data_IF_854474876924
#
_entry.id   IF_854474876924
#
_cell.length_a   1.000
_cell.length_b   1.000
_cell.length_c   1.000
_cell.angle_alpha   90.00
_cell.angle_beta   90.00
_cell.angle_gamma   90.00
#
_symmetry.space_group_name_H-M   'P 1'
#
loop_
_entity.id
_entity.type
_entity.pdbx_description
1 polymer ?
#
# COMPACT_ATOMS: atom_id res chain seq x y z
N UNK A 1 -3.36 26.23 20.26
CA UNK A 1 -3.59 24.41 19.87
C UNK A 1 -2.59 24.10 21.23
N UNK A 2 -3.66 23.79 22.25
CA UNK A 2 -2.85 22.99 23.30
C UNK A 2 -2.87 20.87 23.02
N UNK A 3 -1.78 20.46 23.26
CA UNK A 3 -1.44 19.07 23.00
C UNK A 3 -1.07 18.55 24.19
N UNK A 4 -2.21 17.60 24.57
CA UNK A 4 -2.16 16.79 25.75
C UNK A 4 -1.87 15.45 25.13
N UNK A 5 -0.91 14.33 26.47
CA UNK A 5 -0.30 12.89 25.93
C UNK A 5 -0.93 11.83 27.15
N UNK A 6 -1.26 10.98 26.46
CA UNK A 6 -1.20 9.76 27.17
C UNK A 6 -0.62 8.72 26.41
N UNK A 7 -0.25 7.89 27.40
CA UNK A 7 0.78 6.65 26.41
C UNK A 7 0.10 5.67 26.28
N UNK A 8 -1.11 5.09 26.42
CA UNK A 8 -2.46 4.01 25.78
C UNK A 8 -2.22 2.75 25.95
N UNK A 9 -0.99 2.26 26.16
CA UNK A 9 -0.42 1.07 25.89
C UNK A 9 0.90 1.13 26.44
N UNK A 10 1.72 -0.23 26.99
CA UNK A 10 3.18 -0.25 26.37
C UNK A 10 3.73 -1.30 25.63
N UNK A 11 4.45 -1.08 24.61
CA UNK A 11 4.96 -1.45 23.70
C UNK A 11 6.03 -2.45 23.69
N UNK A 12 6.56 -1.72 25.59
CA UNK A 12 7.78 -2.31 26.34
C UNK A 12 7.71 -4.23 26.84
N UNK A 13 8.51 -4.88 26.03
CA UNK A 13 8.74 -6.75 26.07
C UNK A 13 9.68 -6.84 26.97
N UNK A 14 10.25 -6.74 28.45
CA UNK A 14 11.56 -6.95 28.58
C UNK A 14 11.48 -8.34 28.41
N UNK A 15 12.90 -8.28 27.61
CA UNK A 15 12.99 -9.94 27.81
C UNK A 15 14.61 -9.91 28.69
N UNK A 16 14.46 -11.28 29.55
CA UNK A 16 14.73 -11.74 31.17
C UNK A 16 15.39 -13.49 30.43
N UNK A 17 16.63 -13.41 30.28
CA UNK A 17 17.07 -14.96 30.01
C UNK A 17 16.31 -15.74 29.03
N UNK A 18 15.94 -14.97 27.65
CA UNK A 18 15.27 -15.71 26.62
C UNK A 18 13.94 -15.69 26.86
N UNK A 19 13.50 -15.46 27.89
CA UNK A 19 11.69 -15.55 27.93
C UNK A 19 11.48 -13.64 28.12
N UNK A 20 9.99 -13.82 27.67
CA UNK A 20 8.89 -12.84 27.52
C UNK A 20 8.85 -12.79 29.53
N UNK A 21 9.23 -11.39 29.76
CA UNK A 21 8.91 -10.74 31.23
C UNK A 21 7.17 -10.27 31.33
N UNK A 22 6.85 -9.99 32.60
CA UNK A 22 4.92 -9.83 32.51
C UNK A 22 5.97 -8.32 31.99
N UNK A 23 4.67 -7.88 31.45
CA UNK A 23 5.01 -5.91 31.40
C UNK A 23 5.01 -5.32 32.10
N UNK A 24 6.34 -4.41 32.08
CA UNK A 24 6.50 -3.55 33.26
C UNK A 24 5.15 -2.56 33.36
N UNK A 25 4.37 -2.29 32.85
CA UNK A 25 2.59 -1.42 32.95
C UNK A 25 1.73 -2.45 33.05
N UNK A 26 0.93 -1.66 33.89
CA UNK A 26 -0.71 -2.20 33.62
C UNK A 26 -1.29 -1.63 32.36
N UNK A 27 -1.42 -2.30 31.04
CA UNK A 27 -1.97 -1.50 30.11
C UNK A 27 -3.37 -1.66 30.38
N UNK A 28 -3.94 -2.01 30.96
CA UNK A 28 -5.23 -1.28 31.04
C UNK A 28 -5.58 -0.39 31.97
N UNK A 29 -4.75 0.38 32.83
CA UNK A 29 -4.32 1.73 33.15
C UNK A 29 -4.03 2.10 32.78
N UNK A 30 -3.63 2.29 31.76
CA UNK A 30 -2.65 3.41 30.67
C UNK A 30 -4.22 3.23 29.16
N UNK A 31 -4.71 2.51 29.22
CA UNK A 31 -5.99 2.66 28.34
C UNK A 31 -7.18 3.25 28.90
N UNK A 32 -7.74 3.53 30.31
CA UNK A 32 -8.48 3.92 30.73
C UNK A 32 -7.61 5.42 31.30
N UNK A 33 -6.60 5.98 31.14
CA UNK A 33 -6.52 7.10 30.90
C UNK A 33 -6.50 7.91 29.79
N UNK A 34 -6.12 7.26 28.57
CA UNK A 34 -5.72 7.12 27.17
C UNK A 34 -7.22 7.56 26.80
N UNK A 35 -8.57 6.90 26.75
CA UNK A 35 -9.79 7.13 26.65
C UNK A 35 -10.38 8.25 27.40
N UNK A 36 -9.88 8.47 28.69
CA UNK A 36 -10.42 9.74 29.15
C UNK A 36 -9.46 11.00 28.53
N UNK A 37 -8.70 10.94 28.56
CA UNK A 37 -8.39 11.95 27.44
C UNK A 37 -8.43 11.77 26.08
N UNK A 38 -9.42 11.24 25.65
CA UNK A 38 -10.01 11.36 24.63
C UNK A 38 -11.48 12.02 24.46
N UNK A 39 -12.04 11.42 25.80
CA UNK A 39 -13.03 12.45 25.52
C UNK A 39 -12.96 13.68 25.89
N UNK A 40 -11.96 14.25 26.41
CA UNK A 40 -11.94 15.90 26.72
C UNK A 40 -10.96 16.71 25.51
N UNK A 41 -10.93 15.75 24.24
CA UNK A 41 -9.96 15.86 23.36
C UNK A 41 -11.06 16.62 22.00
N UNK A 42 -10.54 17.50 21.19
CA UNK A 42 -11.88 17.88 20.20
C UNK A 42 -11.41 17.04 18.95
N UNK A 43 -9.78 16.64 19.15
CA UNK A 43 -8.67 15.81 18.12
C UNK A 43 -8.04 14.87 18.51
N UNK A 44 -8.17 13.37 18.46
CA UNK A 44 -7.13 12.08 18.98
C UNK A 44 -6.36 11.93 17.71
N UNK A 45 -4.95 11.76 18.12
CA UNK A 45 -4.00 11.62 16.92
C UNK A 45 -3.30 10.25 17.51
N UNK A 46 -4.16 8.89 17.45
CA UNK A 46 -3.37 7.78 18.10
C UNK A 46 -2.29 7.52 17.23
N UNK A 47 -1.36 7.36 17.39
CA UNK A 47 0.14 6.56 17.27
C UNK A 47 0.34 5.25 17.63
N UNK A 48 0.35 4.17 16.62
CA UNK A 48 0.12 3.03 16.77
C UNK A 48 1.17 1.93 15.49
N UNK A 49 1.39 0.96 16.01
CA UNK A 49 1.49 0.50 14.94
C UNK A 49 2.75 -1.03 15.47
N UNK A 50 3.92 -1.15 14.65
CA UNK A 50 4.55 -2.03 15.18
C UNK A 50 6.21 -1.92 15.72
N UNK A 51 7.45 -2.42 16.19
CA UNK A 51 8.48 -2.04 16.40
C UNK A 51 9.34 -3.13 15.98
N UNK A 52 10.83 -3.18 16.26
CA UNK A 52 11.44 -3.99 16.18
C UNK A 52 12.11 -4.93 17.43
N UNK A 53 10.94 -4.93 17.87
CA UNK A 53 10.83 -6.13 19.33
C UNK A 53 10.88 -7.47 18.99
N UNK A 54 10.80 -8.11 19.63
CA UNK A 54 10.80 -9.89 19.20
C UNK A 54 9.74 -10.10 18.53
N UNK A 55 9.31 -11.34 17.26
CA UNK A 55 8.27 -11.67 16.60
C UNK A 55 7.45 -10.34 16.31
N UNK A 56 8.08 -8.98 15.72
CA UNK A 56 7.43 -8.00 15.49
C UNK A 56 8.09 -7.29 14.30
N UNK A 57 8.59 -6.23 13.76
CA UNK A 57 9.23 -5.85 12.85
C UNK A 57 10.50 -6.43 12.93
N UNK A 58 11.37 -7.49 13.07
CA UNK A 58 12.59 -7.48 14.08
C UNK A 58 13.37 -8.64 13.00
N UNK A 59 14.58 -8.34 12.80
CA UNK A 59 15.72 -9.78 11.97
C UNK A 59 15.38 -11.09 13.08
N UNK A 60 15.09 -12.33 12.52
CA UNK A 60 15.60 -13.43 12.53
C UNK A 60 14.04 -14.70 13.37
N UNK A 61 13.08 -13.60 13.25
CA UNK A 61 11.95 -14.01 13.52
C UNK A 61 11.01 -13.09 12.38
N UNK A 62 9.29 -14.08 12.04
CA UNK A 62 8.79 -14.04 11.76
C UNK A 62 7.74 -13.17 12.56
N UNK A 63 6.71 -12.56 12.22
CA UNK A 63 5.44 -11.92 13.22
C UNK A 63 4.76 -12.94 12.88
N UNK A 64 3.73 -13.37 14.59
CA UNK A 64 3.32 -14.81 14.20
C UNK A 64 1.72 -14.68 14.10
N UNK A 65 1.42 -13.07 14.51
CA UNK A 65 0.12 -12.28 14.20
C UNK A 65 -0.13 -11.07 13.50
N UNK A 66 -0.94 -11.30 12.45
CA UNK A 66 -1.16 -9.81 11.42
C UNK A 66 -2.03 -9.08 12.19
N UNK A 67 -2.92 -9.11 12.99
CA UNK A 67 -2.98 -8.53 13.95
C UNK A 67 -1.76 -6.90 14.65
N UNK A 68 -2.15 -5.75 15.27
CA UNK A 68 -1.54 -5.44 15.70
C UNK A 68 -1.60 -5.73 17.76
N UNK A 69 -0.08 -5.50 18.38
CA UNK A 69 0.07 -6.13 19.19
C UNK A 69 -0.51 -5.31 20.16
N UNK A 70 -0.37 -5.80 21.53
CA UNK A 70 -0.44 -4.84 22.62
C UNK A 70 -1.56 -4.17 23.21
N UNK A 71 -2.97 -4.72 22.78
CA UNK A 71 -4.37 -4.48 22.80
C UNK A 71 -4.71 -3.36 21.92
N UNK A 72 -3.84 -2.70 20.99
CA UNK A 72 -4.03 -1.86 20.09
C UNK A 72 -5.18 -1.43 19.37
N UNK A 73 -6.10 -2.82 19.01
CA UNK A 73 -7.17 -2.60 17.84
C UNK A 73 -8.15 -2.20 18.87
N UNK A 74 -8.35 -3.04 20.40
CA UNK A 74 -9.40 -2.74 21.52
C UNK A 74 -9.21 -1.62 22.20
N UNK A 75 -8.34 -0.77 22.18
CA UNK A 75 -7.77 0.36 22.51
C UNK A 75 -8.56 1.82 21.57
N UNK A 76 -8.34 1.36 20.31
CA UNK A 76 -8.97 2.45 19.01
C UNK A 76 -10.16 2.37 19.43
N UNK A 77 -10.86 1.09 19.62
CA UNK A 77 -12.54 1.07 19.94
C UNK A 77 -12.91 1.74 20.79
N UNK A 78 -12.41 1.69 21.58
CA UNK A 78 -12.70 2.43 23.14
C UNK A 78 -12.43 3.74 22.73
N UNK A 79 -11.69 4.38 22.10
CA UNK A 79 -11.44 5.51 21.74
C UNK A 79 -13.01 6.15 21.02
N UNK A 80 -12.75 5.76 20.01
CA UNK A 80 -14.15 5.77 18.70
C UNK A 80 -15.08 5.82 20.09
N UNK A 81 -15.54 5.12 20.69
CA UNK A 81 -16.82 5.33 21.56
C UNK A 81 -17.11 6.15 22.10
N UNK A 82 -16.10 7.18 22.79
CA UNK A 82 -16.05 8.32 23.17
C UNK A 82 -15.87 9.65 22.45
N UNK A 83 -14.72 9.64 21.16
CA UNK A 83 -14.25 10.72 20.46
C UNK A 83 -14.16 10.03 18.96
N UNK A 84 -15.22 10.61 18.43
CA UNK A 84 -15.27 10.15 16.50
C UNK A 84 -14.26 10.46 15.73
N UNK A 85 -13.50 11.72 16.21
CA UNK A 85 -12.63 12.51 15.75
C UNK A 85 -11.00 11.81 15.99
N UNK A 86 -11.02 11.12 15.03
CA UNK A 86 -9.69 10.07 15.15
C UNK A 86 -8.51 10.07 13.94
N UNK A 87 -7.50 9.88 14.21
CA UNK A 87 -6.35 9.85 12.66
C UNK A 87 -5.51 9.39 13.42
N UNK A 88 -5.64 7.50 12.66
CA UNK A 88 -4.59 6.82 13.28
C UNK A 88 -3.23 7.01 12.32
N UNK A 89 -2.29 7.26 13.33
CA UNK A 89 -0.76 7.15 12.51
C UNK A 89 0.01 5.54 12.95
N UNK A 90 -0.23 5.13 11.49
CA UNK A 90 0.25 3.54 11.52
C UNK A 90 1.77 3.29 11.30
N UNK A 91 2.62 3.58 12.27
CA UNK A 91 4.02 2.66 11.77
C UNK A 91 4.76 1.44 11.94
N UNK A 92 4.88 0.55 10.91
CA UNK A 92 5.31 -0.50 10.48
C UNK A 92 5.92 -0.77 8.96
N UNK A 93 6.40 -1.69 8.82
CA UNK A 93 7.34 -2.17 7.89
C UNK A 93 6.24 -2.88 7.04
N UNK A 94 4.97 -3.57 7.51
CA UNK A 94 4.57 -4.20 6.19
C UNK A 94 3.06 -3.72 6.59
N UNK A 95 2.12 -4.54 6.12
CA UNK A 95 0.46 -4.38 6.18
C UNK A 95 0.25 -5.07 7.49
N UNK A 96 -0.90 -4.45 8.14
CA UNK A 96 -1.12 -5.35 9.53
C UNK A 96 -2.61 -5.53 8.93
N UNK A 97 -3.74 -5.72 10.01
CA UNK A 97 -5.34 -6.07 9.87
C UNK A 97 -5.62 -4.71 10.51
N UNK A 98 -6.52 -4.33 9.43
CA UNK A 98 -6.97 -2.95 9.64
C UNK A 98 -8.47 -2.49 9.88
N UNK A 99 -9.08 -4.33 9.71
CA UNK A 99 -10.56 -4.37 9.69
C UNK A 99 -10.99 -3.65 10.92
N UNK A 100 -10.40 -3.75 12.37
CA UNK A 100 -10.89 -2.91 13.22
C UNK A 100 -11.08 -1.33 13.13
N UNK A 101 -10.44 -0.63 12.03
CA UNK A 101 -10.30 0.52 11.70
C UNK A 101 -11.28 1.06 10.75
N UNK A 102 -12.58 0.07 10.41
CA UNK A 102 -13.42 1.08 9.55
C UNK A 102 -14.04 1.83 9.95
N UNK A 103 -14.00 2.40 11.24
CA UNK A 103 -14.60 3.76 11.96
C UNK A 103 -13.63 4.60 11.72
N UNK A 104 -12.85 4.60 11.76
CA UNK A 104 -11.35 5.49 11.94
C UNK A 104 -11.68 6.32 10.56
N UNK A 105 -11.61 7.76 10.79
CA UNK A 105 -12.33 8.87 10.00
C UNK A 105 -10.56 9.11 8.78
N UNK A 106 -9.68 8.56 9.36
CA UNK A 106 -8.60 8.94 8.52
C UNK A 106 -6.97 7.93 8.90
N UNK A 107 -6.74 7.70 8.16
CA UNK A 107 -5.22 6.75 8.48
C UNK A 107 -4.00 7.10 7.54
N UNK A 108 -2.96 7.27 8.87
CA UNK A 108 -1.99 7.70 7.95
C UNK A 108 -0.60 6.72 8.14
N UNK A 109 -0.71 5.96 6.79
CA UNK A 109 0.67 4.77 7.28
C UNK A 109 1.91 5.71 6.72
N UNK A 110 2.79 5.52 8.12
CA UNK A 110 3.80 6.53 8.65
C UNK A 110 5.16 5.79 8.05
N UNK A 111 5.06 4.47 8.26
CA UNK A 111 6.17 2.97 7.92
C UNK A 111 6.86 3.91 8.94
N UNK A 112 8.70 3.12 8.62
CA UNK A 112 9.58 3.95 9.63
C UNK A 112 10.39 4.70 8.69
N UNK A 113 10.48 6.30 9.22
CA UNK A 113 10.55 7.22 8.97
C UNK A 113 11.99 7.93 8.78
N UNK A 114 12.31 6.99 9.97
CA UNK A 114 13.65 7.18 10.30
C UNK A 114 13.78 8.50 11.81
N UNK A 115 14.76 8.70 11.69
CA UNK A 115 15.52 10.03 12.69
C UNK A 115 14.28 11.47 13.02
N UNK A 116 14.06 11.43 12.05
CA UNK A 116 13.00 12.76 11.87
C UNK A 116 11.23 12.55 11.81
N UNK A 117 11.19 11.14 12.10
CA UNK A 117 9.54 10.40 12.16
C UNK A 117 8.93 11.42 12.43
N UNK A 118 9.32 12.17 13.65
CA UNK A 118 7.65 13.28 14.32
C UNK A 118 7.76 14.45 13.64
N UNK A 119 8.52 14.97 13.05
CA UNK A 119 8.65 16.41 11.97
C UNK A 119 8.17 15.87 10.81
N UNK A 120 8.11 15.03 10.51
CA UNK A 120 7.40 14.42 8.70
C UNK A 120 5.87 14.42 9.24
N UNK A 121 5.32 13.27 9.85
CA UNK A 121 4.33 13.11 10.15
C UNK A 121 3.43 14.35 11.09
N UNK A 122 4.43 15.21 11.46
CA UNK A 122 3.54 16.59 12.45
C UNK A 122 3.33 17.48 11.07
N UNK A 123 4.45 17.50 10.04
CA UNK A 123 4.34 18.11 8.62
C UNK A 123 2.81 17.88 8.07
N UNK A 124 2.59 16.42 7.92
CA UNK A 124 1.21 15.77 7.41
C UNK A 124 0.10 16.20 7.59
N UNK A 125 0.79 15.64 9.16
CA UNK A 125 -0.98 15.93 9.94
C UNK A 125 -1.26 17.46 9.90
N UNK A 126 -0.58 18.51 10.26
CA UNK A 126 -0.52 20.44 10.03
C UNK A 126 -1.21 20.54 8.68
N UNK A 127 -1.03 19.83 7.10
CA UNK A 127 -0.96 20.07 6.16
C UNK A 127 0.51 20.97 5.30
N UNK A 128 1.20 21.22 6.34
CA UNK A 128 2.66 21.78 6.04
C UNK A 128 2.94 21.41 4.67
N UNK A 129 2.88 19.53 4.75
CA UNK A 129 3.06 18.74 3.37
C UNK A 129 1.75 18.23 2.94
N UNK A 130 1.60 18.58 1.77
CA UNK A 130 0.44 17.54 1.00
C UNK A 130 1.02 16.16 1.09
N UNK A 131 0.66 14.84 1.53
CA UNK A 131 1.20 13.85 1.46
C UNK A 131 0.44 13.28 -0.59
N UNK A 132 1.72 12.36 -0.83
CA UNK A 132 1.29 11.97 -2.27
C UNK A 132 1.93 10.75 -2.44
N UNK A 133 2.90 10.00 -1.07
CA UNK A 133 3.19 8.55 -0.94
C UNK A 133 1.80 7.87 -1.72
N UNK A 134 2.41 6.44 -2.67
CA UNK A 134 1.00 5.50 -2.85
C UNK A 134 1.84 4.07 -1.91
N UNK A 135 0.81 3.24 -1.78
CA UNK A 135 1.41 1.83 -1.25
C UNK A 135 2.06 0.85 -2.38
N UNK A 136 3.50 0.70 -1.45
CA UNK A 136 4.25 -0.43 -2.49
C UNK A 136 3.58 -1.95 -2.35
N UNK A 137 2.93 -2.00 -1.27
CA UNK A 137 2.08 -3.16 -1.44
C UNK A 137 0.53 -3.03 -1.36
N UNK A 138 -0.21 -4.62 -1.44
CA UNK A 138 -1.68 -4.37 -1.34
C UNK A 138 -2.02 -4.84 0.00
N UNK A 139 -2.86 -4.15 0.88
CA UNK A 139 -2.96 -4.45 2.23
C UNK A 139 -3.98 -5.30 2.46
N UNK A 140 -3.81 -6.53 2.87
CA UNK A 140 -5.06 -7.67 2.29
C UNK A 140 -6.06 -7.58 3.81
N UNK A 141 -7.22 -8.16 3.71
CA UNK A 141 -7.71 -7.86 4.71
C UNK A 141 -8.32 -9.17 5.84
N UNK A 142 -7.86 -10.57 5.03
CA UNK A 142 -6.97 -11.57 5.91
C UNK A 142 -5.61 -11.84 5.49
N UNK A 143 -4.82 -12.77 6.15
CA UNK A 143 -3.35 -13.21 5.80
C UNK A 143 -3.73 -14.52 4.85
N UNK A 144 -5.37 -15.25 5.12
CA UNK A 144 -5.34 -16.13 3.57
C UNK A 144 -5.75 -15.32 2.45
N UNK A 145 -6.26 -14.23 2.57
CA UNK A 145 -6.11 -13.68 1.31
C UNK A 145 -4.90 -13.37 0.05
N UNK A 146 -3.51 -13.46 0.71
CA UNK A 146 -2.47 -13.56 0.39
C UNK A 146 -1.82 -14.84 -0.33
N UNK A 147 -1.08 -14.87 -1.42
CA UNK A 147 -1.00 -15.44 -2.31
C UNK A 147 -0.35 -16.81 -1.58
N UNK A 148 0.99 -16.07 -0.64
CA UNK A 148 1.77 -17.12 -0.03
C UNK A 148 1.14 -17.77 1.34
N UNK A 149 0.03 -17.40 2.23
CA UNK A 149 -0.42 -17.77 2.79
C UNK A 149 -2.07 -18.52 2.17
N UNK A 150 -2.48 -18.17 1.01
CA UNK A 150 -3.48 -19.24 0.57
C UNK A 150 -3.41 -20.53 0.56
N UNK A 151 -2.07 -21.24 -0.04
CA UNK A 151 -2.28 -22.56 0.08
C UNK A 151 -1.62 -23.39 1.14
N UNK A 152 -1.39 -22.39 2.56
CA UNK A 152 -1.16 -23.43 3.85
C UNK A 152 0.45 -24.07 4.25
N UNK A 153 0.73 -24.35 5.14
CA UNK A 153 2.38 -23.92 5.53
C UNK A 153 3.42 -24.81 4.72
N UNK A 154 3.03 -25.54 4.11
CA UNK A 154 4.04 -25.55 2.44
C UNK A 154 4.47 -24.64 1.47
N UNK A 155 3.22 -23.24 1.79
CA UNK A 155 4.28 -22.33 1.19
C UNK A 155 4.94 -21.00 1.77
N UNK A 156 4.15 -21.12 3.33
CA UNK A 156 4.87 -20.22 4.25
C UNK A 156 4.14 -20.97 5.35
N UNK A 157 4.89 -20.88 6.40
CA UNK A 157 6.55 -20.76 6.59
C UNK A 157 7.65 -21.58 5.85
N UNK A 158 6.99 -22.58 4.70
CA UNK A 158 7.54 -24.51 4.45
C UNK A 158 7.63 -25.28 5.72
N UNK A 159 7.55 -26.26 5.19
CA UNK A 159 7.68 -27.64 6.27
C UNK A 159 8.86 -28.24 5.54
N UNK A 160 9.53 -28.77 6.76
CA UNK A 160 10.62 -29.46 6.80
C UNK A 160 11.58 -28.68 5.78
N UNK A 161 12.45 -27.25 6.14
CA UNK A 161 12.95 -26.46 5.45
C UNK A 161 12.67 -26.43 4.13
N UNK A 162 11.97 -26.60 3.66
CA UNK A 162 11.13 -26.32 2.14
C UNK A 162 10.11 -25.49 2.03
N UNK A 163 10.06 -24.39 1.20
CA UNK A 163 8.92 -23.64 0.68
C UNK A 163 8.76 -23.55 -0.75
N UNK A 164 7.47 -23.78 -0.96
CA UNK A 164 6.52 -24.46 -2.10
C UNK A 164 6.19 -22.78 -2.63
N UNK A 165 6.78 -22.65 -3.41
CA UNK A 165 6.10 -21.04 -4.36
C UNK A 165 4.67 -21.24 -5.05
N UNK A 166 3.67 -21.51 -4.05
CA UNK A 166 2.31 -22.50 -5.13
C UNK A 166 1.53 -21.31 -5.76
N UNK A 167 1.72 -19.90 -5.11
CA UNK A 167 1.65 -18.50 -6.21
C UNK A 167 2.03 -18.97 -7.59
N UNK A 168 3.18 -18.86 -7.68
CA UNK A 168 4.27 -18.86 -8.56
C UNK A 168 3.84 -17.75 -8.88
N UNK A 169 3.70 -16.83 -10.33
CA UNK A 169 4.07 -15.66 -10.74
C UNK A 169 3.23 -14.68 -10.53
N UNK A 170 2.30 -14.93 -9.72
CA UNK A 170 1.01 -14.01 -8.64
C UNK A 170 1.86 -13.81 -6.95
N UNK A 171 2.32 -12.61 -7.75
CA UNK A 171 2.54 -11.79 -6.49
C UNK A 171 2.11 -10.51 -6.25
N UNK A 172 2.10 -10.06 -4.69
CA UNK A 172 1.74 -9.05 -4.26
C UNK A 172 0.01 -8.51 -5.02
N UNK A 173 0.15 -7.79 -5.36
CA UNK A 173 -1.47 -7.02 -6.56
C UNK A 173 -1.72 -8.03 -7.74
N UNK A 174 -0.13 -8.56 -8.41
CA UNK A 174 -0.96 -9.42 -9.23
C UNK A 174 -2.08 -10.73 -9.25
N UNK A 175 -1.88 -11.15 -7.92
CA UNK A 175 -2.54 -12.53 -6.79
C UNK A 175 -4.23 -11.48 -6.90
N UNK A 176 -3.99 -10.62 -6.25
CA UNK A 176 -5.14 -10.07 -5.68
C UNK A 176 -6.36 -10.17 -7.10
N UNK A 177 -5.61 -9.31 -8.16
CA UNK A 177 -6.39 -8.65 -9.52
C UNK A 177 -6.64 -10.35 -10.24
N UNK A 178 -6.06 -11.32 -10.28
CA UNK A 178 -5.83 -12.46 -11.23
C UNK A 178 -6.71 -13.38 -10.67
N UNK A 179 -6.87 -13.49 -9.33
CA UNK A 179 -7.65 -14.11 -8.74
C UNK A 179 -9.41 -13.07 -7.77
N UNK A 180 -9.06 -12.34 -8.34
CA UNK A 180 -10.47 -11.15 -8.33
C UNK A 180 -10.97 -11.51 -6.73
N UNK A 181 -9.69 -10.96 -5.61
CA UNK A 181 -9.91 -10.70 -4.70
C UNK A 181 -9.57 -9.58 -3.96
N UNK A 182 -10.81 -8.58 -3.55
CA UNK A 182 -10.66 -7.45 -3.47
C UNK A 182 -9.35 -7.09 -1.69
N UNK A 183 -8.43 -6.45 -1.71
CA UNK A 183 -7.77 -6.41 -0.46
C UNK A 183 -8.53 -5.21 -0.01
N UNK A 184 -7.81 -4.69 1.27
CA UNK A 184 -8.46 -3.60 1.83
C UNK A 184 -7.99 -2.26 1.41
N UNK A 185 -6.55 -2.42 1.00
CA UNK A 185 -6.02 -1.78 0.50
C UNK A 185 -4.72 -1.50 -0.96
N UNK A 186 -5.58 -1.13 -1.92
CA UNK A 186 -4.32 -1.48 -3.26
C UNK A 186 -3.50 -1.30 -2.82
N UNK A 187 -2.33 -1.93 -4.36
CA UNK A 187 -1.41 -1.64 -4.63
C UNK A 187 -1.51 -0.46 -4.98
N UNK A 188 -0.63 0.61 -4.49
CA UNK A 188 -0.41 1.87 -5.30
C UNK A 188 -1.46 2.96 -4.70
N UNK A 189 -2.39 2.49 -3.41
CA UNK A 189 -3.21 3.02 -3.29
C UNK A 189 -3.09 4.33 -1.98
N UNK A 190 -3.41 5.83 -2.14
CA UNK A 190 -2.53 6.64 -1.56
C UNK A 190 -3.55 7.75 -2.12
N UNK A 191 -4.15 8.67 -0.59
CA UNK A 191 -4.74 9.66 -1.11
C UNK A 191 -3.79 11.07 -0.72
N UNK A 192 -4.51 12.39 -1.33
CA UNK A 192 -3.92 13.40 -1.11
C UNK A 192 -4.86 14.67 -0.72
N UNK A 193 -4.66 15.89 -0.19
CA UNK A 193 -5.35 16.72 0.56
C UNK A 193 -5.35 17.59 -0.50
N UNK A 194 -5.24 17.30 -1.97
CA UNK A 194 -6.38 17.93 -3.02
C UNK A 194 -6.72 16.46 -4.02
N UNK A 195 -7.42 17.30 -5.18
CA UNK A 195 -8.35 16.23 -5.84
C UNK A 195 -7.60 16.01 -7.36
N UNK A 196 -7.68 15.04 -8.30
CA UNK A 196 -6.96 14.97 -9.61
C UNK A 196 -8.27 14.35 -10.18
N UNK A 197 -8.29 14.71 -11.77
CA UNK A 197 -9.15 14.37 -12.93
C UNK A 197 -7.70 14.40 -14.18
N UNK A 198 -8.29 13.01 -14.67
CA UNK A 198 -7.18 12.37 -15.99
C UNK A 198 -8.32 12.81 -17.21
N UNK A 199 -7.46 13.06 -18.42
CA UNK A 199 -8.02 13.32 -19.26
C UNK A 199 -6.83 13.21 -20.70
N UNK A 200 -8.12 12.77 -22.03
CA UNK A 200 -6.89 12.65 -23.21
C UNK A 200 -5.90 12.06 -23.22
N UNK A 201 -6.27 10.87 -22.94
CA UNK A 201 -5.23 9.81 -22.59
C UNK A 201 -5.44 8.77 -24.05
N UNK A 202 -4.13 8.99 -24.56
CA UNK A 202 -3.16 8.12 -25.89
C UNK A 202 -2.04 7.56 -26.04
N UNK A 203 -1.71 7.08 -27.03
CA UNK A 203 -1.03 6.83 -27.50
C UNK A 203 0.00 7.43 -28.53
N UNK A 204 1.68 7.48 -28.87
CA UNK A 204 1.84 8.05 -30.36
C UNK A 204 1.49 7.22 -31.37
N UNK A 205 1.41 5.74 -31.52
CA UNK A 205 0.88 4.97 -32.43
C UNK A 205 -0.01 3.90 -31.90
N UNK A 206 -0.91 3.12 -32.55
CA UNK A 206 -1.27 2.23 -32.48
C UNK A 206 -0.58 1.00 -32.96
N UNK A 207 0.28 0.80 -33.03
CA UNK A 207 1.14 -0.81 -33.85
C UNK A 207 2.07 -0.39 -33.16
N UNK A 208 3.19 -1.04 -32.66
CA UNK A 208 4.43 -1.32 -32.59
C UNK A 208 5.24 -2.44 -32.67
N UNK A 209 6.53 -2.54 -32.85
CA UNK A 209 7.59 -3.77 -32.50
C UNK A 209 8.43 -4.20 -31.98
N UNK A 210 8.67 -5.07 -31.55
CA UNK A 210 9.78 -5.09 -30.58
C UNK A 210 11.13 -4.17 -30.92
N UNK A 211 11.66 -3.51 -29.85
CA UNK A 211 12.47 -2.43 -29.88
C UNK A 211 11.98 -1.15 -29.55
N UNK A 212 10.88 -0.71 -29.99
CA UNK A 212 10.16 0.29 -29.66
C UNK A 212 9.85 0.34 -28.73
N UNK A 213 9.57 2.43 -28.69
CA UNK A 213 9.35 2.55 -27.04
C UNK A 213 7.80 3.20 -27.53
N UNK A 214 6.79 3.18 -26.44
CA UNK A 214 5.44 3.56 -26.79
C UNK A 214 5.53 4.88 -25.82
N UNK A 215 4.80 6.09 -26.11
CA UNK A 215 4.79 7.04 -25.68
C UNK A 215 3.04 7.45 -24.93
N UNK A 216 3.10 7.03 -23.89
CA UNK A 216 1.90 7.29 -23.14
C UNK A 216 1.48 8.60 -22.89
N UNK A 217 0.65 9.08 -23.18
CA UNK A 217 0.77 10.56 -22.94
C UNK A 217 -1.06 10.64 -22.83
N UNK A 218 -1.11 11.49 -21.31
CA UNK A 218 -2.92 12.02 -20.50
C UNK A 218 -2.02 13.52 -19.82
N UNK A 219 -3.16 13.82 -19.68
CA UNK A 219 -3.51 15.17 -19.02
C UNK A 219 -3.48 15.03 -17.32
N UNK A 220 -3.43 15.06 -16.35
CA UNK A 220 -3.83 15.28 -15.38
C UNK A 220 -3.91 17.02 -14.92
N UNK A 221 -4.93 17.00 -14.26
CA UNK A 221 -5.46 18.53 -13.47
C UNK A 221 -5.78 17.97 -11.85
N UNK A 222 -5.36 19.37 -11.13
CA UNK A 222 -5.64 19.49 -9.83
C UNK A 222 -7.18 20.06 -9.75
N UNK A 223 -7.98 19.28 -9.32
CA UNK A 223 -9.23 20.05 -9.27
C UNK A 223 -9.69 20.72 -7.74
N UNK A 224 -8.88 20.36 -6.72
CA UNK A 224 -8.76 20.83 -4.90
C UNK A 224 -8.30 22.01 -5.41
N UNK A 225 -8.50 22.85 -3.97
CA UNK A 225 -7.28 24.04 -3.60
C UNK A 225 -6.35 23.86 -3.31
N UNK A 226 -5.77 23.13 -2.82
CA UNK A 226 -3.97 23.03 -2.65
C UNK A 226 -3.42 22.61 -3.53
N UNK A 227 -2.09 22.66 -3.18
CA UNK A 227 -1.10 22.32 -4.22
C UNK A 227 -0.63 20.87 -3.86
N UNK A 228 -0.32 20.36 -4.74
CA UNK A 228 0.03 18.61 -4.52
C UNK A 228 0.73 17.71 -5.67
N UNK A 229 1.07 16.95 -5.56
CA UNK A 229 1.44 15.85 -6.07
C UNK A 229 0.90 14.53 -6.76
N UNK A 230 0.25 14.30 -8.00
CA UNK A 230 -0.08 13.14 -7.97
C UNK A 230 1.22 12.59 -8.73
N UNK A 231 0.78 10.97 -8.44
CA UNK A 231 1.76 9.54 -9.04
C UNK A 231 0.66 8.40 -10.06
N UNK A 232 0.79 8.91 -11.20
CA UNK A 232 0.18 8.27 -12.21
C UNK A 232 0.81 7.10 -12.34
N UNK A 233 0.19 6.06 -12.42
CA UNK A 233 0.50 4.91 -12.49
C UNK A 233 0.59 4.20 -14.13
N UNK A 234 1.37 3.27 -14.89
CA UNK A 234 0.61 2.85 -16.00
C UNK A 234 0.99 1.15 -16.38
N UNK A 235 -0.04 0.57 -16.45
CA UNK A 235 0.03 -0.62 -16.44
C UNK A 235 -0.15 -1.31 -18.01
N UNK A 236 0.19 -2.25 -17.85
CA UNK A 236 0.39 -3.44 -19.19
C UNK A 236 -0.50 -4.51 -19.20
N UNK A 237 -1.59 -4.49 -19.51
CA UNK A 237 -2.06 -6.17 -19.78
C UNK A 237 -2.03 -6.85 -21.27
N UNK A 238 -2.05 -8.02 -21.25
CA UNK A 238 -1.94 -8.97 -22.97
C UNK A 238 -3.29 -9.33 -22.80
N UNK A 239 -3.67 -9.27 -24.16
CA UNK A 239 -5.37 -9.42 -24.68
C UNK A 239 -4.75 -11.36 -25.11
N UNK A 240 -5.67 -12.22 -24.35
CA UNK A 240 -5.37 -13.48 -24.91
C UNK A 240 -4.05 -14.25 -25.00
N UNK A 241 -3.96 -14.06 -23.97
CA UNK A 241 -2.09 -14.61 -23.84
C UNK A 241 -2.03 -16.04 -24.39
N UNK A 242 -1.01 -16.89 -24.51
CA UNK A 242 -0.66 -17.90 -25.15
C UNK A 242 -0.39 -18.85 -23.82
N UNK A 243 0.12 -18.25 -22.88
CA UNK A 243 0.24 -18.60 -21.82
C UNK A 243 -0.24 -17.92 -20.67
N UNK A 244 -0.08 -18.59 -19.14
CA UNK A 244 -0.89 -18.17 -18.44
C UNK A 244 0.03 -16.67 -17.83
N UNK A 245 -0.77 -15.44 -17.63
CA UNK A 245 -0.33 -14.33 -17.18
C UNK A 245 -0.99 -13.64 -16.10
N UNK A 246 -0.04 -12.65 -14.94
CA UNK A 246 -0.85 -11.60 -14.62
C UNK A 246 -1.80 -10.96 -15.53
N UNK A 247 -3.12 -10.47 -14.95
CA UNK A 247 -4.12 -9.79 -15.60
C UNK A 247 -3.39 -8.13 -15.83
N UNK A 248 -2.80 -7.80 -15.44
CA UNK A 248 -1.97 -6.82 -15.74
C UNK A 248 -0.71 -6.26 -15.35
N UNK A 249 0.07 -5.72 -15.31
CA UNK A 249 1.44 -5.58 -14.85
C UNK A 249 2.19 -4.18 -14.91
N UNK A 250 2.70 -2.97 -13.95
CA UNK A 250 2.84 -2.03 -13.72
C UNK A 250 4.46 -2.29 -14.72
N UNK A 251 4.39 -1.11 -15.52
CA UNK A 251 5.24 -0.91 -16.46
C UNK A 251 5.76 0.60 -16.43
N UNK A 252 5.07 1.60 -15.51
CA UNK A 252 5.76 2.89 -16.08
C UNK A 252 4.82 3.49 -14.80
N UNK A 253 5.54 4.70 -14.09
CA UNK A 253 5.03 5.58 -13.46
C UNK A 253 5.45 7.11 -13.64
N UNK A 254 4.85 8.15 -13.34
CA UNK A 254 5.26 9.29 -13.18
C UNK A 254 4.78 10.26 -12.10
N UNK A 255 5.58 10.94 -11.38
CA UNK A 255 5.34 11.91 -10.32
C UNK A 255 5.01 12.95 -11.09
N UNK A 256 3.60 13.48 -10.85
CA UNK A 256 3.57 15.23 -11.49
C UNK A 256 2.76 15.88 -10.02
N UNK A 257 3.79 17.54 -10.00
CA UNK A 257 3.58 18.31 -9.55
C UNK A 257 2.12 19.62 -9.88
N UNK A 258 1.22 19.62 -8.96
CA UNK A 258 0.54 20.45 -9.97
C UNK A 258 -0.27 21.71 -8.73
N UNK A 259 -0.05 22.99 -9.43
CA UNK A 259 -1.04 23.96 -8.20
C UNK A 259 -2.36 23.46 -8.41
N UNK A 260 -2.97 24.00 -7.50
CA UNK A 260 -4.53 24.36 -7.73
C UNK A 260 -5.21 24.90 -8.91
N UNK A 261 -5.39 23.98 -9.83
CA UNK A 261 -6.58 24.04 -10.53
C UNK A 261 -5.29 24.36 -12.21
N UNK A 262 -4.50 23.80 -11.79
CA UNK A 262 -3.04 23.38 -12.84
C UNK A 262 -3.30 21.84 -13.57
N UNK A 263 -3.21 22.02 -14.57
CA UNK A 263 -3.37 20.88 -15.83
C UNK A 263 -2.09 20.73 -16.19
N UNK A 264 -1.59 19.60 -16.33
CA UNK A 264 0.20 19.25 -17.35
C UNK A 264 -0.25 18.16 -18.06
N UNK A 265 0.36 17.58 -19.21
CA UNK A 265 0.38 16.71 -20.03
C UNK A 265 1.86 16.05 -19.13
N UNK A 266 1.50 14.28 -19.02
CA UNK A 266 2.07 13.49 -18.00
C UNK A 266 2.69 12.85 -19.60
N UNK A 267 4.05 12.84 -20.01
CA UNK A 267 4.39 11.34 -20.77
C UNK A 267 5.30 10.47 -20.01
N UNK A 268 4.74 8.97 -19.79
CA UNK A 268 5.71 7.99 -19.47
C UNK A 268 5.69 6.95 -21.10
N UNK A 269 7.45 6.78 -21.13
CA UNK A 269 7.67 5.80 -22.04
C UNK A 269 7.90 4.42 -21.77
N UNK A 270 7.51 3.74 -22.18
CA UNK A 270 7.55 2.01 -22.28
C UNK A 270 8.39 1.20 -23.15
N UNK A 271 9.70 0.97 -23.01
CA UNK A 271 9.56 -0.23 -23.64
C UNK A 271 9.24 -1.33 -23.68
N UNK A 272 9.19 -1.38 -25.25
CA UNK A 272 8.12 -2.71 -25.29
C UNK A 272 8.75 -4.00 -25.26
N UNK A 273 9.53 -4.19 -25.32
CA UNK A 273 10.45 -5.31 -24.86
C UNK A 273 10.76 -5.84 -23.23
N UNK A 274 10.06 -4.34 -22.57
CA UNK A 274 9.98 -5.44 -21.02
C UNK A 274 8.41 -6.11 -20.77
N UNK A 275 7.59 -6.26 -21.74
CA UNK A 275 6.29 -6.72 -22.03
C UNK A 275 6.15 -8.26 -21.83
N UNK A 276 7.60 -8.55 -22.25
CA UNK A 276 8.05 -9.84 -22.27
C UNK A 276 8.17 -10.67 -21.35
N UNK A 277 7.74 -12.12 -21.82
CA UNK A 277 7.62 -13.06 -20.25
C UNK A 277 8.78 -13.88 -20.69
N UNK A 278 9.11 -14.81 -19.66
CA UNK A 278 10.02 -16.22 -19.61
C UNK A 278 9.52 -17.20 -20.04
N UNK A 279 10.18 -18.13 -21.15
CA UNK A 279 9.33 -19.05 -21.77
C UNK A 279 10.62 -20.16 -21.56
N UNK A 280 10.17 -21.07 -20.32
CA UNK A 280 11.27 -22.43 -20.33
C UNK A 280 11.65 -22.88 -21.48
N UNK A 281 10.58 -23.51 -22.25
CA UNK A 281 11.11 -24.58 -23.21
C UNK A 281 11.97 -23.65 -24.47
N UNK A 282 11.66 -21.82 -24.71
CA UNK A 282 12.41 -21.26 -25.53
C UNK A 282 13.95 -20.95 -24.20
N UNK A 283 13.57 -21.22 -23.33
CA UNK A 283 15.36 -20.89 -22.61
C UNK A 283 15.26 -19.19 -22.48
N UNK A 284 14.37 -18.69 -23.03
CA UNK A 284 14.43 -16.99 -23.12
C UNK A 284 12.92 -15.99 -23.22
N UNK A 285 12.98 -14.62 -23.02
CA UNK A 285 12.06 -13.98 -23.05
C UNK A 285 11.47 -14.02 -24.55
N UNK A 286 9.89 -14.11 -24.22
CA UNK A 286 9.34 -13.99 -25.39
C UNK A 286 8.14 -12.61 -25.35
N UNK A 287 8.01 -11.78 -26.30
CA UNK A 287 7.34 -11.24 -26.44
C UNK A 287 6.17 -11.30 -27.49
N UNK A 288 5.21 -11.66 -27.33
CA UNK A 288 4.12 -12.45 -28.17
C UNK A 288 3.56 -10.65 -29.10
N UNK A 289 3.48 -11.25 -30.38
CA UNK A 289 2.37 -10.50 -30.98
C UNK A 289 0.84 -10.57 -30.53
N UNK A 290 0.35 -9.18 -30.52
CA UNK A 290 -1.01 -9.63 -30.43
C UNK A 290 -1.62 -7.91 -30.04
N UNK A 291 -2.94 -7.88 -29.57
CA UNK A 291 -3.30 -6.67 -28.71
C UNK A 291 -3.33 -6.84 -27.61
N UNK A 292 -2.87 -5.52 -27.28
CA UNK A 292 -2.06 -4.86 -25.27
C UNK A 292 -3.03 -4.12 -25.15
N UNK A 293 -3.67 -4.16 -24.02
CA UNK A 293 -4.53 -2.88 -23.40
C UNK A 293 -3.44 -2.04 -22.47
N UNK A 294 -3.49 -0.62 -22.24
CA UNK A 294 -2.38 -0.34 -21.24
C UNK A 294 -3.54 0.66 -20.64
N UNK A 295 -3.55 0.26 -19.61
CA UNK A 295 -4.15 1.22 -18.43
C UNK A 295 -3.19 2.22 -17.55
N UNK A 296 -3.91 3.60 -17.52
CA UNK A 296 -3.48 4.66 -16.87
C UNK A 296 -4.34 5.07 -15.91
N UNK A 297 -3.68 5.04 -14.68
CA UNK A 297 -4.46 4.64 -12.97
C UNK A 297 -3.69 5.73 -12.12
N UNK A 298 -4.54 5.50 -11.04
CA UNK A 298 -4.13 6.40 -9.82
C UNK A 298 -3.43 4.73 -8.54
N UNK A 299 -4.37 4.27 -9.24
CA UNK A 299 -3.80 3.42 -8.04
C UNK A 299 -4.10 1.07 -8.75
N UNK A 300 -3.88 0.33 -8.47
CA UNK A 300 -3.57 -1.14 -9.52
C UNK A 300 -5.43 -1.01 -9.29
N UNK A 301 -6.36 -1.24 -8.23
CA UNK A 301 -7.85 -1.02 -8.58
C UNK A 301 -8.47 0.44 -9.16
N UNK A 302 -8.10 1.36 -9.21
CA UNK A 302 -8.01 3.03 -10.03
C UNK A 302 -7.84 3.26 -11.34
N UNK A 303 -8.35 2.14 -12.30
CA UNK A 303 -7.85 2.21 -13.27
C UNK A 303 -8.90 4.03 -14.35
N UNK A 304 -8.16 4.84 -14.29
CA UNK A 304 -8.50 5.85 -15.15
C UNK A 304 -8.93 5.95 -16.52
N UNK A 305 -8.30 5.40 -17.20
CA UNK A 305 -8.22 5.25 -19.02
C UNK A 305 -7.45 4.01 -19.10
N UNK A 306 -8.31 3.37 -20.33
CA UNK A 306 -7.28 2.04 -21.19
C UNK A 306 -7.18 2.67 -22.67
N UNK A 307 -6.11 2.42 -23.10
CA UNK A 307 -5.96 2.40 -24.80
C UNK A 307 -5.22 1.40 -25.03
N UNK A 308 -5.90 0.60 -26.17
CA UNK A 308 -5.40 -0.75 -26.82
C UNK A 308 -4.49 0.01 -28.05
N UNK A 309 -3.43 -0.82 -28.04
CA UNK A 309 -2.42 -1.30 -28.98
C UNK A 309 -2.28 -2.72 -29.47
N UNK A 310 -0.92 -2.50 -30.64
CA UNK A 310 -1.08 -4.14 -31.52
C UNK A 310 0.66 -4.05 -31.72
N UNK A 311 1.06 -5.13 -31.17
CA UNK A 311 2.71 -5.76 -31.57
C UNK A 311 2.60 -6.74 -32.34
N UNK A 312 3.65 -6.48 -33.12
CA UNK A 312 3.58 -7.19 -34.68
C UNK A 312 4.49 -7.70 -34.44
#
# INVERSE_FOLDING_TARGET
MEVSFARGYSAYTPMIDGRIASPAYDNMQLAVEAVKLARESDLVIFVGGLNHNWRQDSEGYDRESYNLPYGQPELIRRILEVNSNVVLVLVSGNAVDLRFAEDVPSIVQAWYCGSESGHAIASVLSGDVNPSGKLPISFPATLEDCGAHAFGPETYPGVNETVTYSEDIYVGYRWFDSKNITPMYAFGHGLSYTSYEYSDAGTDSFVYSPGDKVKVSFSVKNTGTRDGDEISQVYVSQINPSSERPVKELKGFARTSLKSGESKVVVVVLAVDVWAFWVEELGGWNLEKGRYDISIAAASDDIKYVVSVEIK
#
